data_IF_893491018750
#
_entry.id   IF_893491018750
#
_cell.length_a   1.000
_cell.length_b   1.000
_cell.length_c   1.000
_cell.angle_alpha   90.00
_cell.angle_beta   90.00
_cell.angle_gamma   90.00
#
_symmetry.space_group_name_H-M   'P 1'
#
loop_
_entity.id
_entity.type
_entity.pdbx_description
1 polymer ?
#
# COMPACT_ATOMS: atom_id res chain seq x y z
N UNK A 1 -1.63 -3.53 -13.74
CA UNK A 1 -0.34 -3.44 -13.27
C UNK A 1 0.26 -5.11 -13.10
N UNK A 2 1.11 -5.46 -13.41
CA UNK A 2 1.34 -7.06 -12.81
C UNK A 2 3.11 -7.44 -13.35
N UNK A 3 3.32 -8.00 -11.68
CA UNK A 3 4.94 -7.72 -11.49
C UNK A 3 5.04 -9.69 -12.09
N UNK A 4 6.08 -10.11 -12.26
CA UNK A 4 6.46 -11.42 -12.94
C UNK A 4 7.80 -11.51 -12.13
N UNK A 5 8.45 -12.19 -11.25
CA UNK A 5 9.42 -12.47 -11.00
C UNK A 5 10.18 -13.79 -11.53
N UNK A 6 11.02 -14.39 -11.40
CA UNK A 6 10.98 -15.61 -11.70
C UNK A 6 12.68 -15.92 -11.38
N UNK A 7 13.17 -17.32 -9.97
CA UNK A 7 14.43 -17.46 -9.82
C UNK A 7 15.44 -18.40 -10.44
N UNK A 8 15.79 -17.87 -11.32
CA UNK A 8 17.19 -18.58 -11.88
C UNK A 8 18.34 -19.94 -11.09
N UNK A 9 17.97 -19.47 -10.19
CA UNK A 9 18.97 -20.24 -8.83
C UNK A 9 18.88 -21.64 -9.10
N UNK A 10 19.80 -22.13 -8.82
CA UNK A 10 19.79 -23.83 -8.76
C UNK A 10 19.24 -24.45 -7.30
N UNK A 11 19.67 -24.09 -6.27
CA UNK A 11 20.41 -24.31 -4.70
C UNK A 11 19.48 -23.06 -3.93
N UNK A 12 19.49 -21.95 -4.51
CA UNK A 12 19.59 -20.91 -3.18
C UNK A 12 17.93 -20.39 -3.31
N UNK A 13 16.95 -20.02 -2.13
CA UNK A 13 15.92 -19.21 -2.44
C UNK A 13 16.35 -17.77 -2.57
N UNK A 14 15.66 -16.96 -3.51
CA UNK A 14 15.65 -15.58 -3.64
C UNK A 14 14.63 -14.71 -2.72
N UNK A 15 15.01 -13.63 -2.18
CA UNK A 15 14.22 -13.06 -1.64
C UNK A 15 13.94 -11.98 -1.89
N UNK A 16 13.19 -11.35 -2.08
CA UNK A 16 12.36 -9.76 -3.13
C UNK A 16 11.28 -8.89 -2.12
N UNK A 17 11.40 -7.87 -2.21
CA UNK A 17 10.70 -6.85 -1.60
C UNK A 17 10.60 -5.98 -3.05
N UNK A 18 9.21 -5.63 -2.95
CA UNK A 18 8.93 -4.95 -4.24
C UNK A 18 7.15 -4.12 -3.86
N UNK A 19 7.14 -3.15 -4.75
CA UNK A 19 5.74 -2.22 -4.57
C UNK A 19 5.87 -1.11 -6.05
N UNK A 20 5.12 -0.30 -5.73
CA UNK A 20 4.86 0.79 -6.71
C UNK A 20 4.34 1.83 -5.77
N UNK A 21 4.29 2.88 -6.40
CA UNK A 21 4.75 4.35 -5.42
C UNK A 21 4.15 5.31 -6.29
N UNK A 22 2.40 5.56 -6.58
CA UNK A 22 1.90 6.25 -7.31
C UNK A 22 1.21 7.42 -6.82
N UNK A 23 1.65 8.64 -6.95
CA UNK A 23 1.42 9.68 -6.66
C UNK A 23 -0.33 10.23 -7.50
N UNK A 24 -1.58 10.30 -6.66
CA UNK A 24 -2.33 10.43 -7.52
C UNK A 24 -2.88 12.35 -7.20
N UNK A 25 -2.89 13.17 -7.88
CA UNK A 25 -3.06 14.53 -7.91
C UNK A 25 -4.44 14.82 -7.76
N UNK A 26 -4.21 15.83 -6.70
CA UNK A 26 -5.53 16.79 -6.06
C UNK A 26 -5.41 18.03 -6.72
N UNK A 27 -6.49 18.82 -6.63
CA UNK A 27 -6.89 19.99 -6.16
C UNK A 27 -6.51 20.77 -5.32
N UNK A 28 -6.37 19.81 -3.95
CA UNK A 28 -5.49 20.65 -2.56
C UNK A 28 -5.08 19.35 -2.11
N UNK A 29 -4.43 19.20 -0.88
CA UNK A 29 -4.12 18.20 0.60
C UNK A 29 -5.47 18.35 0.91
N UNK A 30 -6.72 19.24 1.14
CA UNK A 30 -7.68 19.15 2.00
C UNK A 30 -8.68 18.60 0.97
N UNK A 31 -9.12 18.56 -0.37
CA UNK A 31 -9.61 18.18 -1.21
C UNK A 31 -9.84 16.00 -1.49
N UNK A 32 -9.21 15.71 -1.63
CA UNK A 32 -8.72 14.23 -1.94
C UNK A 32 -9.30 13.77 -0.56
N UNK A 33 -9.99 12.55 -0.73
CA UNK A 33 -10.46 11.11 0.00
C UNK A 33 -10.34 10.14 -0.86
N UNK A 34 -9.40 9.17 0.20
CA UNK A 34 -9.25 7.83 0.75
C UNK A 34 -10.68 7.34 0.80
N UNK A 35 -11.38 6.19 0.15
CA UNK A 35 -12.85 5.41 0.58
C UNK A 35 -12.08 4.01 0.89
N UNK A 36 -11.55 3.42 2.22
CA UNK A 36 -11.62 2.06 2.28
C UNK A 36 -12.43 0.89 2.83
N UNK A 37 -12.65 0.06 1.95
CA UNK A 37 -13.27 -1.19 2.18
C UNK A 37 -13.38 -0.96 4.10
N UNK A 38 -14.90 -2.33 4.24
CA UNK A 38 -14.93 -2.83 5.72
C UNK A 38 -13.70 -3.88 5.65
N UNK A 39 -13.01 -3.89 7.00
CA UNK A 39 -12.55 -4.83 7.10
C UNK A 39 -11.65 -5.10 8.73
N UNK A 40 -10.47 -5.90 9.20
CA UNK A 40 -9.83 -5.62 9.87
C UNK A 40 -8.14 -5.35 9.09
N UNK A 41 -7.69 -4.39 9.85
CA UNK A 41 -6.21 -4.12 9.41
C UNK A 41 -5.17 -3.76 10.40
N UNK A 42 -3.94 -4.16 10.17
CA UNK A 42 -2.94 -3.80 11.07
C UNK A 42 -2.07 -2.39 10.24
N UNK A 43 -1.96 -1.42 11.91
CA UNK A 43 -1.00 -0.74 10.94
C UNK A 43 0.56 -0.55 11.76
N UNK A 44 1.15 -0.68 10.52
CA UNK A 44 3.12 -0.74 11.25
C UNK A 44 3.27 0.79 11.65
N UNK A 45 4.05 1.21 12.48
CA UNK A 45 4.57 1.95 13.04
C UNK A 45 6.31 2.62 12.39
N UNK A 46 6.50 3.55 11.56
CA UNK A 46 7.75 3.53 11.07
C UNK A 46 8.67 4.98 11.46
N UNK A 47 8.42 5.09 12.80
CA UNK A 47 9.59 6.65 13.22
C UNK A 47 10.54 6.85 12.42
N UNK A 48 11.05 7.67 11.82
CA UNK A 48 12.38 8.16 11.21
C UNK A 48 12.55 7.31 10.13
N UNK A 49 11.65 6.66 9.30
CA UNK A 49 11.44 5.89 8.01
C UNK A 49 11.23 3.85 8.51
N UNK A 50 12.07 3.84 9.42
CA UNK A 50 12.33 2.08 9.81
C UNK A 50 11.46 1.83 10.96
N UNK A 51 10.82 0.55 10.92
CA UNK A 51 9.56 -0.15 11.78
C UNK A 51 10.04 -0.15 12.86
N UNK A 52 9.59 0.30 13.48
CA UNK A 52 9.76 0.28 15.37
C UNK A 52 9.59 -1.33 15.82
N UNK A 53 8.56 -1.69 15.17
CA UNK A 53 7.98 -3.60 15.54
C UNK A 53 6.63 -3.13 16.74
N UNK A 54 6.25 -1.86 16.33
CA UNK A 54 4.87 -1.68 16.90
C UNK A 54 3.85 -1.81 16.12
N UNK A 55 2.95 -2.27 15.98
CA UNK A 55 1.61 -2.66 15.46
C UNK A 55 0.56 -2.29 16.28
N UNK A 56 -0.81 -1.86 15.41
CA UNK A 56 -2.12 -1.88 16.25
C UNK A 56 -3.25 -2.06 15.45
N UNK A 57 -3.53 -3.54 15.68
CA UNK A 57 -4.76 -3.80 14.82
C UNK A 57 -5.83 -3.19 15.10
N UNK A 58 -6.80 -2.82 13.97
CA UNK A 58 -8.63 -2.16 14.01
C UNK A 58 -9.33 -2.95 13.14
N UNK A 59 -10.36 -3.27 13.49
CA UNK A 59 -11.77 -3.06 12.54
C UNK A 59 -12.29 -1.97 12.12
N UNK A 60 -12.45 -2.04 10.50
CA UNK A 60 -12.97 -0.54 9.91
C UNK A 60 -14.60 -1.40 9.31
N UNK A 61 -15.62 -0.34 9.44
CA UNK A 61 -16.52 -0.32 8.79
C UNK A 61 -16.76 0.17 7.22
N UNK A 62 -16.10 0.26 7.06
CA UNK A 62 -15.73 1.35 5.46
C UNK A 62 -15.65 2.68 5.36
N UNK A 63 -15.34 3.39 4.39
CA UNK A 63 -15.45 4.87 4.02
C UNK A 63 -14.80 5.21 4.47
N UNK A 64 -14.63 6.97 4.70
CA UNK A 64 -13.02 7.54 4.23
C UNK A 64 -12.24 7.17 5.38
N UNK A 65 -11.12 7.62 5.17
CA UNK A 65 -9.88 6.83 5.70
C UNK A 65 -9.76 7.51 7.02
N UNK A 66 -9.85 6.47 8.47
CA UNK A 66 -10.12 7.06 9.74
C UNK A 66 -9.04 8.07 10.47
N UNK A 67 -7.88 7.69 9.84
CA UNK A 67 -6.64 8.48 10.81
C UNK A 67 -6.69 9.76 9.62
N UNK A 68 -5.64 10.98 10.42
CA UNK A 68 -5.91 12.61 10.36
C UNK A 68 -4.96 12.46 8.99
N UNK A 69 -5.20 13.26 8.01
CA UNK A 69 -4.23 13.40 6.59
C UNK A 69 -2.45 13.99 7.33
N UNK A 70 -2.78 15.06 8.40
CA UNK A 70 -1.36 15.38 8.89
C UNK A 70 -0.25 14.55 9.26
N UNK A 71 -0.55 13.02 9.89
CA UNK A 71 0.03 11.70 9.49
C UNK A 71 0.51 11.43 8.24
N UNK A 72 0.34 11.80 6.67
CA UNK A 72 0.48 11.31 5.96
C UNK A 72 1.97 11.25 5.61
N UNK A 73 2.78 12.87 5.85
CA UNK A 73 4.38 12.52 6.11
C UNK A 73 5.37 11.47 6.82
N UNK A 74 4.34 11.07 7.43
CA UNK A 74 5.05 9.83 8.30
C UNK A 74 5.23 8.59 7.78
N UNK A 75 4.44 8.26 6.53
CA UNK A 75 3.99 7.19 5.91
C UNK A 75 2.66 6.51 6.74
N UNK A 76 1.72 5.99 6.51
CA UNK A 76 0.39 5.40 7.14
C UNK A 76 0.86 3.72 6.29
N UNK A 77 1.73 3.04 7.01
CA UNK A 77 1.81 1.46 6.78
C UNK A 77 0.30 0.71 7.16
N UNK A 78 -0.27 -0.01 5.91
CA UNK A 78 -1.47 -0.68 6.93
C UNK A 78 -0.64 -2.07 6.13
N UNK A 79 -1.20 -3.31 7.15
CA UNK A 79 -1.35 -4.87 6.36
C UNK A 79 -2.87 -4.71 6.20
N UNK A 80 -3.29 -5.38 5.07
CA UNK A 80 -4.45 -5.86 4.69
C UNK A 80 -5.48 -7.36 5.84
N UNK A 81 -5.03 -7.36 6.95
CA UNK A 81 -5.06 -8.82 7.63
C UNK A 81 -6.51 -9.85 7.02
N UNK A 82 -7.63 -8.65 7.13
CA UNK A 82 -9.08 -9.36 7.12
C UNK A 82 -9.80 -8.71 5.90
N UNK A 83 -9.47 -8.01 5.02
CA UNK A 83 -10.30 -7.37 3.70
C UNK A 83 -10.77 -8.12 3.13
N UNK A 84 -12.32 -8.32 3.15
CA UNK A 84 -12.81 -9.32 1.60
C UNK A 84 -12.78 -8.98 0.39
N UNK A 85 -13.12 -7.30 0.68
CA UNK A 85 -13.07 -6.62 -0.87
C UNK A 85 -12.16 -5.67 -0.40
N UNK A 86 -10.73 -5.79 -1.63
CA UNK A 86 -10.01 -5.10 -1.48
C UNK A 86 -9.81 -3.51 -2.66
N UNK A 87 -11.40 -3.47 -2.71
CA UNK A 87 -11.24 -2.74 -3.30
C UNK A 87 -11.42 -0.47 -2.73
N UNK A 88 -10.38 -0.62 -3.16
CA UNK A 88 -10.23 1.06 -2.44
C UNK A 88 -10.59 2.06 -4.00
N UNK A 89 -11.07 3.37 -3.10
CA UNK A 89 -11.26 4.36 -4.19
C UNK A 89 -10.62 5.90 -3.28
N UNK A 90 -9.65 5.62 -4.54
CA UNK A 90 -9.27 7.84 -4.75
C UNK A 90 -10.39 8.80 -5.13
N UNK A 91 -10.49 9.53 -4.47
CA UNK A 91 -11.87 10.85 -4.79
C UNK A 91 -10.77 12.44 -4.73
N UNK A 92 -11.09 12.92 -5.85
CA UNK A 92 -10.59 14.29 -5.48
C UNK A 92 -11.82 15.04 -5.81
N UNK A 93 -13.01 15.11 -5.12
CA UNK A 93 -14.23 16.46 -5.60
C UNK A 93 -14.24 17.53 -6.55
N UNK A 94 -13.32 18.24 -6.10
CA UNK A 94 -13.23 19.50 -7.21
C UNK A 94 -12.83 19.46 -8.77
N UNK A 95 -12.02 18.42 -8.89
CA UNK A 95 -11.54 18.31 -10.18
C UNK A 95 -12.45 17.09 -10.63
N UNK A 96 -13.23 16.29 -10.08
CA UNK A 96 -14.20 15.39 -10.37
C UNK A 96 -13.26 14.39 -10.88
N UNK A 97 -12.20 13.66 -10.73
CA UNK A 97 -10.71 12.95 -10.78
C UNK A 97 -11.53 11.47 -9.40
N UNK A 98 -11.47 10.35 -10.39
CA UNK A 98 -11.43 9.34 -9.57
C UNK A 98 -10.83 8.30 -9.92
N UNK A 99 -10.07 7.61 -9.07
CA UNK A 99 -9.18 6.27 -9.22
C UNK A 99 -9.57 5.14 -8.56
N UNK A 100 -10.26 3.76 -8.77
CA UNK A 100 -10.73 2.75 -8.12
C UNK A 100 -9.30 2.06 -8.51
N UNK A 101 -8.69 1.56 -7.01
CA UNK A 101 -7.30 0.57 -6.65
C UNK A 101 -7.81 -1.01 -6.27
N UNK A 102 -8.26 -1.84 -7.36
CA UNK A 102 -8.15 -2.91 -6.68
C UNK A 102 -7.16 -3.77 -6.46
N UNK A 103 -7.20 -3.85 -5.21
CA UNK A 103 -5.87 -4.37 -4.26
C UNK A 103 -5.75 -6.14 -3.78
N UNK A 104 -6.60 -6.70 -4.54
CA UNK A 104 -6.93 -7.97 -3.98
C UNK A 104 -5.79 -8.76 -3.57
N UNK A 105 -4.61 -9.12 -4.45
CA UNK A 105 -3.41 -9.70 -4.22
C UNK A 105 -2.49 -8.99 -3.08
N UNK A 106 -2.46 -7.86 -2.74
CA UNK A 106 -1.11 -6.43 -2.15
C UNK A 106 -1.87 -7.37 -0.76
N UNK A 107 -0.53 -7.03 -0.14
CA UNK A 107 -0.54 -7.69 1.60
C UNK A 107 -0.30 -6.31 2.53
N UNK A 108 0.60 -5.29 1.67
CA UNK A 108 0.56 -3.89 2.46
C UNK A 108 0.24 -2.93 1.58
N UNK A 109 0.13 -1.75 2.65
CA UNK A 109 -0.54 -0.48 1.94
C UNK A 109 0.18 0.68 2.48
N UNK A 110 1.14 1.26 1.79
CA UNK A 110 1.27 2.10 2.39
C UNK A 110 0.81 3.67 1.98
N UNK A 111 0.60 4.29 3.16
CA UNK A 111 -0.42 5.95 2.35
C UNK A 111 0.60 7.14 2.56
N UNK A 112 0.89 7.82 1.46
CA UNK A 112 1.95 9.21 2.06
C UNK A 112 1.69 10.19 1.18
N UNK A 113 1.82 11.41 1.98
CA UNK A 113 1.98 12.48 1.05
C UNK A 113 2.83 13.76 1.90
N UNK A 114 3.45 14.81 1.20
CA UNK A 114 4.40 15.85 1.92
C UNK A 114 3.57 17.03 2.67
N UNK A 115 2.27 16.76 2.50
CA UNK A 115 1.16 17.93 2.58
C UNK A 115 0.84 18.58 0.84
N UNK A 116 1.41 18.29 -0.08
CA UNK A 116 1.09 18.85 -1.50
C UNK A 116 -0.33 18.32 -1.85
N UNK A 117 -0.59 18.60 -2.75
CA UNK A 117 -1.73 18.33 -3.69
C UNK A 117 -1.53 17.05 -4.68
N UNK A 118 -1.77 15.92 -3.61
CA UNK A 118 -1.78 14.77 -3.98
C UNK A 118 -1.39 13.64 -2.93
N UNK A 119 -1.90 11.79 -2.74
CA UNK A 119 -1.90 11.16 -2.41
C UNK A 119 -1.28 10.21 -2.81
N UNK A 120 -0.12 9.39 -2.44
CA UNK A 120 0.22 8.17 -3.16
C UNK A 120 -0.64 7.08 -1.99
N UNK A 121 -0.49 6.09 -2.52
CA UNK A 121 -1.44 4.90 -2.90
C UNK A 121 -0.56 3.96 -3.24
N UNK A 122 0.00 3.30 -2.33
CA UNK A 122 1.69 2.49 -2.17
C UNK A 122 1.39 0.74 -2.08
N UNK A 123 0.75 -0.33 -3.23
CA UNK A 123 0.79 -1.17 -2.88
C UNK A 123 2.17 -2.23 -3.00
N UNK A 124 2.08 -2.79 -1.99
CA UNK A 124 3.48 -3.31 -1.53
C UNK A 124 3.33 -4.75 -1.28
N UNK A 125 4.42 -5.35 -1.54
CA UNK A 125 4.61 -7.10 -0.91
C UNK A 125 5.66 -6.63 -0.29
N UNK A 126 6.78 -6.13 0.80
CA UNK A 126 7.53 -6.02 1.08
C UNK A 126 7.03 -4.67 2.65
N UNK A 127 7.93 -4.87 3.40
CA UNK A 127 7.58 -3.43 4.55
C UNK A 127 9.18 -2.98 4.25
N UNK A 128 9.22 -1.54 4.98
CA UNK A 128 10.71 -0.81 5.44
C UNK A 128 11.33 -1.40 5.94
N UNK A 129 12.39 -1.80 6.54
CA UNK A 129 13.75 -2.66 7.41
C UNK A 129 13.11 -1.64 8.93
N UNK A 130 13.53 -2.27 9.78
CA UNK A 130 13.96 -2.26 11.29
C UNK A 130 15.20 -1.43 11.40
N UNK A 131 15.06 -0.41 12.37
CA UNK A 131 16.10 -0.01 12.77
C UNK A 131 17.75 -0.86 12.90
N UNK A 132 17.46 -1.96 13.79
CA UNK A 132 17.93 -3.09 13.73
C UNK A 132 18.26 -4.08 13.13
N UNK A 133 19.18 -4.05 12.40
CA UNK A 133 19.20 -4.74 11.37
C UNK A 133 19.22 -6.09 11.42
N UNK A 134 18.34 -7.39 10.65
CA UNK A 134 18.54 -8.78 10.91
C UNK A 134 19.23 -9.00 9.70
N UNK A 135 19.39 -10.93 9.34
CA UNK A 135 19.50 -11.42 8.66
C UNK A 135 18.52 -11.45 6.85
N UNK A 136 18.83 -10.67 5.87
CA UNK A 136 17.97 -10.37 4.70
C UNK A 136 16.62 -11.15 4.89
N UNK A 137 17.14 -12.74 5.09
CA UNK A 137 16.39 -13.87 4.50
C UNK A 137 15.41 -13.51 5.81
N UNK A 138 15.26 -13.11 7.05
CA UNK A 138 14.19 -12.65 8.11
C UNK A 138 13.57 -11.43 8.16
N UNK A 139 13.79 -10.75 6.70
CA UNK A 139 13.39 -9.05 6.68
C UNK A 139 11.80 -9.65 7.05
N UNK A 140 11.12 -8.78 7.33
CA UNK A 140 9.33 -9.20 7.29
C UNK A 140 8.89 -8.00 6.21
N UNK A 141 8.00 -8.94 5.97
CA UNK A 141 7.19 -9.09 4.79
C UNK A 141 8.04 -9.48 3.72
N UNK A 142 9.11 -10.19 3.28
CA UNK A 142 10.00 -9.89 2.19
C UNK A 142 9.14 -11.87 1.91
N UNK A 143 9.19 -11.64 0.56
CA UNK A 143 8.78 -12.32 -0.61
C UNK A 143 10.04 -13.52 -0.60
N UNK A 144 9.55 -14.76 -0.56
CA UNK A 144 10.68 -15.85 -1.08
C UNK A 144 10.10 -16.47 -2.80
N UNK A 145 11.04 -16.80 -3.05
CA UNK A 145 11.12 -17.96 -4.51
C UNK A 145 12.09 -18.54 -4.40
N UNK A 146 11.19 -20.33 -4.90
CA UNK A 146 12.24 -21.41 -4.42
C UNK A 146 12.85 -21.54 -5.37
N UNK A 147 14.29 -21.60 -5.26
CA UNK A 147 15.18 -22.36 -6.56
C UNK A 147 13.81 -22.81 -7.66
N UNK A 148 14.11 -21.99 -9.08
CA UNK A 148 13.68 -22.45 -10.52
C UNK A 148 12.15 -21.60 -10.30
N UNK A 149 11.45 -21.34 -9.26
CA UNK A 149 10.18 -20.36 -8.83
C UNK A 149 9.88 -19.46 -9.34
N UNK A 150 8.76 -19.12 -9.61
CA UNK A 150 8.01 -18.00 -9.82
C UNK A 150 7.15 -17.20 -9.00
N UNK A 151 7.33 -16.05 -8.95
CA UNK A 151 5.83 -15.12 -8.18
C UNK A 151 5.82 -14.11 -9.68
N UNK A 152 3.84 -14.22 -8.92
CA UNK A 152 3.41 -12.93 -9.91
C UNK A 152 2.73 -12.63 -8.65
N UNK A 153 2.03 -11.06 -9.12
CA UNK A 153 1.83 -10.29 -8.61
C UNK A 153 1.05 -9.05 -9.19
N UNK A 154 0.06 -8.97 -8.66
CA UNK A 154 -0.95 -8.09 -9.94
C UNK A 154 -1.84 -6.91 -8.70
N UNK A 155 -2.68 -6.10 -9.62
CA UNK A 155 -3.56 -4.63 -8.57
C UNK A 155 -4.13 -4.24 -9.80
N UNK A 156 -5.15 -3.52 -9.70
CA UNK A 156 -5.36 -3.16 -10.77
C UNK A 156 -5.97 -1.26 -10.61
N UNK A 157 -5.69 -0.60 -11.56
CA UNK A 157 -5.98 0.81 -11.43
C UNK A 157 -6.86 1.62 -12.06
N UNK A 158 -8.14 1.95 -11.88
CA UNK A 158 -9.14 2.41 -13.17
C UNK A 158 -9.53 3.80 -12.77
N UNK A 159 -8.73 4.98 -13.64
CA UNK A 159 -9.31 5.96 -13.61
C UNK A 159 -10.76 6.39 -14.21
N UNK A 160 -11.21 7.35 -13.92
CA UNK A 160 -12.93 7.72 -13.62
C UNK A 160 -12.57 9.34 -13.30
N UNK A 161 -13.82 9.75 -14.54
CA UNK A 161 -13.77 11.04 -14.49
C UNK A 161 -15.29 11.17 -14.04
N UNK A 162 -15.80 12.26 -13.42
CA UNK A 162 -17.55 12.62 -13.51
C UNK A 162 -17.27 13.46 -15.08
N UNK A 163 -18.46 12.54 -15.43
CA UNK A 163 -19.29 13.43 -16.79
C UNK A 163 -19.38 14.99 -16.90
N UNK A 164 -19.16 15.64 -17.46
CA UNK A 164 -19.89 16.96 -17.83
C UNK A 164 -21.25 16.67 -18.11
N UNK A 165 -21.62 16.13 -17.44
CA UNK A 165 -23.89 16.28 -17.83
C UNK A 165 -23.59 18.38 -17.55
#
# INVERSE_FOLDING_TARGET
>A
MRFEFRNGESELTAHVGFGLHPGFAATSFESFRLQMPAGCYRRHFSPGNYLSGETRDFNFNGGEMPFPKNELPGSYILELVDVPVREFSYVDPPSGRWVIVDLINVRYLTLWSDGGPFLCVEPCWGLTDHYEQRAFEEKEGIQTIPPGGELRASFTMTPQLASCD
#
